data_IF_559748798091
#
_entry.id   IF_559748798091
#
_cell.length_a   1.000
_cell.length_b   1.000
_cell.length_c   1.000
_cell.angle_alpha   90.00
_cell.angle_beta   90.00
_cell.angle_gamma   90.00
#
_symmetry.space_group_name_H-M   'P 1'
#
loop_
_entity.id
_entity.type
_entity.pdbx_description
1 polymer ?
#
# COMPACT_ATOMS: atom_id res chain seq x y z
N UNK A 1 11.51 -9.14 -15.79
CA UNK A 1 12.21 -7.89 -16.04
C UNK A 1 13.48 -8.50 -15.36
N UNK A 2 14.05 -8.59 -14.65
CA UNK A 2 15.93 -8.52 -14.31
C UNK A 2 16.16 -9.89 -15.04
N UNK A 3 15.17 -10.77 -15.73
CA UNK A 3 15.80 -11.58 -16.66
C UNK A 3 15.88 -11.39 -18.11
N UNK A 4 15.47 -9.71 -18.05
CA UNK A 4 15.41 -9.16 -19.98
C UNK A 4 16.89 -8.50 -19.45
N UNK A 5 17.17 -8.33 -18.99
CA UNK A 5 18.65 -7.89 -18.80
C UNK A 5 19.96 -8.81 -18.84
N UNK A 6 19.81 -9.89 -18.22
CA UNK A 6 20.65 -10.72 -19.05
C UNK A 6 20.78 -10.87 -20.42
N UNK A 7 19.46 -11.05 -21.02
CA UNK A 7 19.86 -10.63 -22.13
C UNK A 7 20.40 -9.68 -23.14
N UNK A 8 20.77 -8.37 -22.60
CA UNK A 8 21.67 -7.37 -22.80
C UNK A 8 22.95 -7.55 -22.28
N UNK A 9 23.34 -8.06 -21.64
CA UNK A 9 24.61 -7.95 -21.49
C UNK A 9 25.01 -8.27 -20.04
N UNK A 10 23.97 -7.50 -19.75
CA UNK A 10 23.66 -7.03 -18.06
C UNK A 10 23.47 -7.68 -16.89
N UNK A 11 24.31 -7.85 -15.90
CA UNK A 11 23.94 -8.58 -14.35
C UNK A 11 23.08 -8.06 -13.80
N UNK A 12 21.89 -8.83 -13.30
CA UNK A 12 20.44 -8.79 -12.97
C UNK A 12 20.62 -7.64 -11.44
N UNK A 13 22.02 -7.50 -11.27
CA UNK A 13 21.69 -7.04 -9.76
C UNK A 13 22.37 -5.56 -10.00
N UNK A 14 22.70 -4.81 -11.21
CA UNK A 14 22.69 -3.69 -11.94
C UNK A 14 21.71 -2.48 -11.99
N UNK A 15 20.33 -3.60 -11.65
CA UNK A 15 18.93 -3.04 -11.39
C UNK A 15 18.49 -2.95 -10.44
N UNK A 16 18.14 -1.64 -9.57
CA UNK A 16 17.18 -1.97 -8.10
C UNK A 16 15.83 -1.41 -8.22
N UNK A 17 14.92 -2.50 -8.16
CA UNK A 17 13.67 -2.12 -8.23
C UNK A 17 12.67 -1.78 -7.16
N UNK A 18 12.64 -0.57 -6.94
CA UNK A 18 11.71 0.01 -5.85
C UNK A 18 9.94 0.01 -6.00
N UNK A 19 9.43 -0.14 -5.28
CA UNK A 19 8.41 -0.58 -4.92
C UNK A 19 7.56 0.90 -4.50
N UNK A 20 6.70 1.80 -4.49
CA UNK A 20 6.14 2.39 -4.09
C UNK A 20 5.11 2.21 -2.93
N UNK A 21 5.51 2.09 -1.88
CA UNK A 21 4.27 1.39 -1.27
C UNK A 21 3.42 2.48 0.13
N UNK A 22 2.43 2.29 0.28
CA UNK A 22 1.66 3.41 1.39
C UNK A 22 1.33 2.25 2.56
N UNK A 23 1.80 2.78 3.85
CA UNK A 23 1.75 2.66 5.30
C UNK A 23 1.07 3.34 5.88
N UNK A 24 -0.01 2.55 6.86
CA UNK A 24 -0.25 3.36 8.21
C UNK A 24 0.20 2.47 9.44
N UNK A 25 0.96 2.96 10.44
CA UNK A 25 1.59 2.45 11.47
C UNK A 25 1.05 3.23 12.66
N UNK A 26 0.05 2.40 13.26
CA UNK A 26 -0.42 2.78 14.78
C UNK A 26 0.30 2.08 15.93
N UNK A 27 -0.09 2.55 17.15
CA UNK A 27 0.88 1.72 18.03
C UNK A 27 0.16 0.30 18.55
N UNK A 28 -0.65 -0.29 17.83
CA UNK A 28 -1.33 -1.30 17.61
C UNK A 28 -2.59 -1.63 16.90
N UNK A 29 -2.40 -2.53 16.29
CA UNK A 29 -3.76 -2.87 14.76
C UNK A 29 -5.08 -2.10 15.22
N UNK A 30 -5.52 -1.87 16.17
CA UNK A 30 -6.94 -1.18 16.73
C UNK A 30 -6.27 0.28 16.36
N UNK A 31 -5.43 0.81 16.84
CA UNK A 31 -4.86 2.12 16.54
C UNK A 31 -4.85 2.68 15.11
N UNK A 32 -4.00 1.63 14.18
CA UNK A 32 -3.76 1.74 12.71
C UNK A 32 -5.39 1.74 12.29
N UNK A 33 -5.90 1.00 12.66
CA UNK A 33 -7.71 0.79 12.09
C UNK A 33 -8.15 2.41 12.34
N UNK A 34 -8.24 3.28 13.61
CA UNK A 34 -8.48 4.41 13.96
C UNK A 34 -8.12 5.33 13.36
N UNK A 35 -6.89 5.12 12.97
CA UNK A 35 -6.16 6.57 12.13
C UNK A 35 -6.57 6.46 10.68
N UNK A 36 -6.77 5.02 10.36
CA UNK A 36 -7.66 4.98 8.73
C UNK A 36 -9.10 5.08 8.49
N UNK A 37 -9.69 4.95 9.87
CA UNK A 37 -11.00 5.68 9.46
C UNK A 37 -10.96 7.27 9.57
N UNK A 38 -9.85 8.07 10.72
CA UNK A 38 -9.64 9.22 10.89
C UNK A 38 -9.28 10.15 9.22
N UNK A 39 -8.37 9.29 8.50
CA UNK A 39 -7.89 10.00 7.25
C UNK A 39 -9.25 9.44 6.11
N UNK A 40 -9.84 8.41 6.14
CA UNK A 40 -10.79 7.63 5.13
C UNK A 40 -12.07 8.57 5.45
N UNK A 41 -12.56 9.62 6.51
CA UNK A 41 -13.65 10.06 7.02
C UNK A 41 -13.72 11.90 6.41
N UNK A 42 -12.37 12.04 6.08
CA UNK A 42 -11.63 13.19 5.38
C UNK A 42 -12.60 13.35 4.08
N UNK A 43 -13.19 12.33 3.35
CA UNK A 43 -13.50 12.53 2.06
C UNK A 43 -15.07 12.33 2.32
N UNK A 44 -15.80 13.63 2.10
CA UNK A 44 -17.15 13.48 1.67
C UNK A 44 -17.72 12.06 1.68
N UNK A 45 -18.79 11.93 2.38
CA UNK A 45 -19.57 10.65 1.96
C UNK A 45 -20.35 10.46 1.17
N UNK A 46 -20.81 12.23 0.10
CA UNK A 46 -21.37 12.19 -0.90
C UNK A 46 -20.47 11.64 -2.00
N UNK A 47 -19.84 12.07 -2.05
CA UNK A 47 -18.46 11.70 -3.12
C UNK A 47 -17.76 10.06 -3.12
N UNK A 48 -17.91 9.57 -1.61
CA UNK A 48 -17.46 8.11 -1.34
C UNK A 48 -18.89 7.38 -2.14
N UNK A 49 -19.39 8.12 -2.15
CA UNK A 49 -20.92 7.19 -2.55
C UNK A 49 -20.66 7.15 -4.19
N UNK A 50 -20.67 8.53 -4.53
CA UNK A 50 -20.73 8.82 -6.05
C UNK A 50 -19.16 7.87 -7.14
N UNK A 51 -18.36 7.76 -6.28
CA UNK A 51 -17.07 6.98 -6.56
C UNK A 51 -17.48 5.87 -6.52
N UNK A 52 -17.69 5.34 -5.24
CA UNK A 52 -18.47 3.99 -5.06
C UNK A 52 -19.59 3.65 -6.34
N UNK A 53 -20.25 4.40 -6.85
CA UNK A 53 -21.14 3.99 -7.98
C UNK A 53 -20.98 4.07 -9.09
N UNK A 54 -19.41 4.43 -9.39
CA UNK A 54 -18.81 4.12 -10.43
C UNK A 54 -18.63 3.04 -11.26
N UNK A 55 -18.58 1.92 -10.02
CA UNK A 55 -18.23 0.29 -10.50
C UNK A 55 -19.54 -0.38 -10.36
N UNK A 56 -20.51 0.00 -10.09
CA UNK A 56 -21.88 -0.21 -10.44
C UNK A 56 -22.66 0.17 -11.54
N UNK A 57 -21.87 1.05 -12.11
CA UNK A 57 -22.91 1.59 -13.50
C UNK A 57 -23.51 3.06 -13.06
N UNK A 58 -22.27 3.32 -12.29
CA UNK A 58 -23.05 4.80 -11.94
C UNK A 58 -24.62 4.17 -10.69
N UNK A 59 -24.62 3.57 -10.06
CA UNK A 59 -25.57 3.23 -9.18
C UNK A 59 -25.90 4.20 -8.02
N UNK A 60 -26.64 4.83 -7.98
CA UNK A 60 -27.15 5.82 -6.64
C UNK A 60 -27.14 5.41 -5.34
N UNK A 61 -25.94 5.45 -4.27
CA UNK A 61 -25.88 4.55 -3.76
C UNK A 61 -26.60 5.47 -2.44
N UNK A 62 -27.11 6.68 -2.51
CA UNK A 62 -27.85 7.70 -1.17
C UNK A 62 -29.19 6.99 -1.21
N UNK A 63 -29.83 6.53 -1.62
CA UNK A 63 -30.98 5.75 -1.47
C UNK A 63 -30.95 4.93 -0.43
N UNK A 64 -30.26 4.44 -0.12
CA UNK A 64 -29.61 3.39 0.92
C UNK A 64 -29.41 3.98 2.43
N UNK A 65 -29.69 3.43 3.62
CA UNK A 65 -29.15 3.73 4.73
C UNK A 65 -27.71 3.55 5.01
N UNK A 66 -27.33 4.68 5.29
CA UNK A 66 -25.26 4.74 5.72
C UNK A 66 -24.66 3.59 6.70
N UNK A 67 -25.64 4.06 8.00
CA UNK A 67 -25.12 2.93 8.80
C UNK A 67 -25.86 1.58 9.19
N UNK A 68 -26.18 0.87 7.87
CA UNK A 68 -27.27 -0.31 7.82
C UNK A 68 -25.67 -1.34 7.02
N UNK A 69 -25.50 -2.90 7.02
CA UNK A 69 -24.99 -3.30 6.07
C UNK A 69 -25.24 -3.17 4.68
N UNK A 70 -23.84 -3.14 4.08
CA UNK A 70 -24.11 -3.29 2.33
C UNK A 70 -25.23 -3.42 1.97
N UNK A 71 -26.10 -2.87 1.01
CA UNK A 71 -26.88 -3.54 0.72
C UNK A 71 -26.78 -4.47 -0.21
N UNK A 72 -27.64 -5.78 -0.56
CA UNK A 72 -27.75 -6.70 -1.51
C UNK A 72 -28.29 -6.52 -2.96
N UNK A 73 -27.14 -5.80 -4.06
CA UNK A 73 -27.55 -5.07 -5.22
C UNK A 73 -27.28 -6.27 -6.08
N UNK A 74 -27.41 -7.47 -6.06
CA UNK A 74 -27.39 -8.79 -6.65
C UNK A 74 -26.36 -8.61 -8.15
N UNK A 75 -26.71 -8.99 -9.08
CA UNK A 75 -26.06 -8.84 -10.24
C UNK A 75 -25.08 -7.50 -10.73
N UNK A 76 -25.42 -6.57 -9.81
CA UNK A 76 -24.94 -5.13 -10.47
C UNK A 76 -23.34 -5.06 -10.84
N UNK A 77 -23.28 -4.55 -11.56
CA UNK A 77 -21.54 -4.39 -11.79
C UNK A 77 -20.77 -5.94 -12.26
N UNK A 78 -21.71 -6.80 -12.91
CA UNK A 78 -21.03 -7.98 -13.79
C UNK A 78 -20.86 -7.43 -14.88
N UNK A 79 -21.08 -6.28 -15.84
CA UNK A 79 -20.83 -6.04 -16.88
C UNK A 79 -19.94 -4.77 -17.10
N UNK A 80 -19.51 -4.34 -15.82
CA UNK A 80 -18.43 -3.34 -15.84
C UNK A 80 -17.55 -3.76 -15.36
N UNK A 81 -16.58 -3.84 -13.83
CA UNK A 81 -15.83 -4.11 -13.28
C UNK A 81 -16.26 -5.14 -12.47
N UNK A 82 -15.95 -5.98 -12.98
CA UNK A 82 -16.64 -7.51 -12.16
C UNK A 82 -15.50 -7.94 -10.97
N UNK A 83 -14.50 -8.15 -11.56
CA UNK A 83 -13.79 -8.42 -10.30
C UNK A 83 -13.27 -7.38 -8.76
N UNK A 84 -13.39 -6.12 -9.37
CA UNK A 84 -13.60 -5.43 -8.68
C UNK A 84 -15.19 -4.94 -7.92
N UNK A 85 -16.34 -5.25 -8.08
CA UNK A 85 -17.48 -5.30 -7.58
C UNK A 85 -17.93 -6.85 -6.60
N UNK A 86 -17.20 -7.53 -7.39
CA UNK A 86 -17.33 -8.97 -6.61
C UNK A 86 -16.36 -8.93 -5.50
N UNK A 87 -15.24 -8.74 -5.80
CA UNK A 87 -14.15 -8.22 -4.62
C UNK A 87 -15.37 -6.61 -3.31
N UNK A 88 -15.68 -6.13 -3.26
CA UNK A 88 -16.30 -5.08 -2.86
C UNK A 88 -17.23 -5.94 -2.27
N UNK A 89 -18.26 -6.89 -2.55
CA UNK A 89 -19.29 -7.67 -2.39
C UNK A 89 -19.19 -8.77 -1.35
N UNK A 90 -17.87 -9.27 -1.78
CA UNK A 90 -17.10 -10.09 -0.93
C UNK A 90 -16.47 -10.03 0.50
N UNK A 91 -15.75 -8.49 0.39
CA UNK A 91 -15.57 -7.88 1.90
C UNK A 91 -16.36 -7.34 2.39
N UNK A 92 -17.27 -6.86 1.76
CA UNK A 92 -18.36 -5.80 2.50
C UNK A 92 -19.31 -7.49 3.51
N UNK A 93 -19.33 -8.56 2.73
CA UNK A 93 -19.87 -9.37 3.75
C UNK A 93 -19.23 -10.65 4.37
N UNK A 94 -18.24 -10.30 4.45
CA UNK A 94 -17.50 -11.39 5.04
C UNK A 94 -17.45 -10.44 6.62
N UNK A 95 -16.66 -9.07 6.20
CA UNK A 95 -16.42 -8.18 7.48
C UNK A 95 -17.29 -7.80 8.13
N UNK A 96 -18.68 -7.43 7.62
CA UNK A 96 -20.08 -7.83 7.95
C UNK A 96 -20.23 -5.65 7.87
N UNK A 97 -20.07 -5.27 6.52
CA UNK A 97 -19.70 -3.34 7.12
C UNK A 97 -20.57 -2.72 6.35
N UNK A 98 -21.14 -1.86 6.98
CA UNK A 98 -21.79 -0.71 6.37
C UNK A 98 -21.49 -0.05 5.15
N UNK A 99 -22.84 0.35 4.64
CA UNK A 99 -22.68 1.18 3.31
C UNK A 99 -21.27 2.13 3.18
N UNK A 100 -21.66 2.99 4.38
CA UNK A 100 -20.81 4.18 4.93
C UNK A 100 -19.24 3.67 4.79
N UNK A 101 -18.64 2.64 5.17
CA UNK A 101 -17.35 2.17 5.48
C UNK A 101 -17.08 1.47 3.66
N UNK A 102 -18.07 1.21 2.76
CA UNK A 102 -17.81 0.40 1.75
C UNK A 102 -17.35 1.59 0.77
N UNK A 103 -18.02 2.68 0.67
CA UNK A 103 -18.19 3.96 0.28
C UNK A 103 -16.38 4.55 0.26
N UNK A 104 -16.50 4.76 1.88
CA UNK A 104 -15.44 5.44 2.50
C UNK A 104 -14.17 4.91 1.84
N UNK A 105 -14.10 2.90 1.99
CA UNK A 105 -12.76 2.26 1.78
C UNK A 105 -12.62 2.11 -0.24
N UNK A 106 -13.75 1.97 -0.84
CA UNK A 106 -13.48 2.51 -2.38
C UNK A 106 -13.23 3.98 -2.46
N UNK A 107 -13.24 4.62 -1.90
CA UNK A 107 -12.64 5.96 -2.28
C UNK A 107 -11.74 6.37 -1.70
N UNK A 108 -11.09 5.65 -0.72
CA UNK A 108 -9.78 6.11 0.11
C UNK A 108 -9.27 4.76 0.33
N UNK A 109 -8.66 3.91 -0.95
CA UNK A 109 -8.44 2.30 -0.51
C UNK A 109 -7.17 2.41 0.69
N UNK A 110 -7.52 1.33 1.41
CA UNK A 110 -6.80 0.86 2.34
C UNK A 110 -5.44 0.70 2.02
N UNK A 111 -4.29 1.04 2.49
CA UNK A 111 -2.79 0.75 2.41
C UNK A 111 -2.41 -0.97 2.95
N UNK A 112 -2.21 -1.25 2.52
CA UNK A 112 -1.87 -2.84 2.53
C UNK A 112 -1.20 -3.22 3.28
N UNK A 113 -0.27 -2.62 4.09
CA UNK A 113 0.74 -2.68 5.28
C UNK A 113 0.02 -1.56 6.20
N UNK A 114 -0.49 -2.16 6.64
CA UNK A 114 -1.25 -1.37 8.00
C UNK A 114 -1.49 -2.22 9.43
N UNK A 115 -0.84 -1.51 10.78
CA UNK A 115 -0.80 -2.21 11.91
C UNK A 115 0.03 -1.67 12.62
N UNK A 116 0.71 -2.50 13.60
CA UNK A 116 1.73 -2.09 14.48
C UNK A 116 3.14 -2.25 14.02
N UNK A 117 4.05 -1.54 14.38
CA UNK A 117 5.35 -1.30 13.60
C UNK A 117 6.28 -2.64 13.63
N UNK A 118 5.57 -3.60 14.00
CA UNK A 118 6.31 -5.06 13.43
C UNK A 118 5.94 -5.37 12.75
N UNK A 119 4.11 -5.36 12.26
CA UNK A 119 3.23 -5.88 11.37
C UNK A 119 3.93 -5.19 10.03
N UNK A 120 4.03 -4.46 10.32
CA UNK A 120 4.34 -3.60 8.84
C UNK A 120 5.93 -4.01 8.06
N UNK A 121 6.84 -4.25 9.46
CA UNK A 121 7.74 -4.75 8.91
C UNK A 121 7.98 -5.98 8.48
N UNK A 122 7.63 -7.03 9.28
CA UNK A 122 7.41 -8.37 8.99
C UNK A 122 6.91 -8.37 7.60
N UNK A 123 5.54 -7.62 7.04
CA UNK A 123 5.13 -7.83 5.76
C UNK A 123 6.14 -7.44 4.71
N UNK A 124 6.85 -6.09 5.12
CA UNK A 124 8.13 -5.59 4.07
C UNK A 124 9.00 -6.59 3.97
N UNK A 125 9.55 -7.10 5.00
CA UNK A 125 10.50 -8.24 4.89
C UNK A 125 10.19 -9.49 4.22
N UNK A 126 9.01 -10.14 4.08
CA UNK A 126 8.57 -10.76 3.32
C UNK A 126 8.39 -10.87 1.95
N UNK A 127 8.16 -9.22 1.40
CA UNK A 127 8.60 -9.04 0.10
C UNK A 127 9.50 -9.12 -0.82
N UNK A 128 10.64 -8.21 0.27
CA UNK A 128 12.10 -8.40 0.04
C UNK A 128 13.04 -9.63 0.22
N UNK A 129 12.41 -10.53 1.11
CA UNK A 129 12.80 -12.57 0.90
C UNK A 129 12.36 -12.83 -0.13
N UNK A 130 10.91 -12.35 -0.61
CA UNK A 130 10.73 -13.19 -1.46
C UNK A 130 10.97 -12.49 -3.50
N UNK A 131 12.13 -11.82 -3.49
CA UNK A 131 12.55 -10.88 -4.51
C UNK A 131 11.49 -9.92 -5.04
N UNK A 132 10.25 -9.83 -4.12
CA UNK A 132 9.14 -9.08 -5.11
C UNK A 132 9.94 -7.41 -5.55
N UNK A 133 10.72 -6.85 -4.54
CA UNK A 133 11.29 -5.57 -4.31
C UNK A 133 12.63 -5.92 -3.83
N UNK A 134 13.52 -5.15 -4.11
CA UNK A 134 14.82 -4.49 -4.03
C UNK A 134 15.04 -3.40 -2.71
N UNK A 135 13.67 -2.77 -2.87
CA UNK A 135 13.38 -2.05 -1.57
C UNK A 135 12.44 -0.91 -1.96
N UNK A 136 11.81 -0.06 -0.79
CA UNK A 136 10.65 0.66 -1.24
C UNK A 136 10.59 2.01 -0.72
N UNK A 137 9.50 2.65 -1.37
CA UNK A 137 9.57 4.17 -1.23
C UNK A 137 8.36 3.87 -0.39
N UNK A 138 8.60 4.64 0.87
CA UNK A 138 7.78 4.93 1.61
C UNK A 138 7.04 5.96 1.61
N UNK A 139 5.29 5.83 1.11
CA UNK A 139 4.55 7.19 1.72
C UNK A 139 3.62 6.73 2.78
N UNK A 140 3.88 7.65 3.58
CA UNK A 140 3.05 7.59 5.13
C UNK A 140 1.57 7.75 4.74
N UNK A 141 0.48 7.01 5.10
CA UNK A 141 -0.69 7.06 4.92
C UNK A 141 -1.41 8.26 6.47
N UNK A 142 -0.86 8.87 7.12
CA UNK A 142 -0.73 10.04 8.15
C UNK A 142 0.65 10.51 8.29
N UNK A 143 0.08 11.69 8.70
CA UNK A 143 1.56 13.18 9.23
C UNK A 143 2.52 12.19 10.12
N UNK A 144 1.68 11.03 11.04
CA UNK A 144 2.36 10.51 12.02
C UNK A 144 3.37 9.30 11.98
N UNK A 145 2.55 8.48 10.65
CA UNK A 145 3.34 7.38 10.13
C UNK A 145 5.09 7.16 10.26
N UNK A 146 5.43 8.52 9.64
CA UNK A 146 6.80 8.20 9.65
C UNK A 146 7.35 8.12 11.04
N UNK A 147 7.39 9.40 11.66
CA UNK A 147 8.12 9.20 13.19
C UNK A 147 7.36 7.87 14.22
N UNK A 148 6.58 7.49 13.71
CA UNK A 148 6.12 6.36 14.39
C UNK A 148 6.92 5.02 13.56
N UNK A 149 6.47 4.98 12.78
CA UNK A 149 7.75 3.70 11.75
C UNK A 149 9.49 3.53 12.38
N UNK A 150 9.94 4.90 12.38
CA UNK A 150 11.15 5.12 12.45
C UNK A 150 11.27 4.89 14.26
N UNK A 151 10.28 5.34 14.87
CA UNK A 151 10.60 5.73 15.83
C UNK A 151 10.51 4.47 17.03
N UNK A 152 9.69 3.57 16.92
CA UNK A 152 9.36 2.21 16.97
C UNK A 152 10.58 1.08 16.96
N UNK A 153 11.58 1.50 16.35
CA UNK A 153 12.57 1.20 16.00
C UNK A 153 12.52 -0.21 14.52
N UNK A 154 13.26 0.27 13.23
CA UNK A 154 13.63 -1.33 12.29
C UNK A 154 14.37 -2.27 13.64
N UNK A 155 14.27 -1.79 14.50
CA UNK A 155 15.14 -2.92 15.74
C UNK A 155 14.05 -4.63 16.02
N UNK A 156 13.01 -4.65 15.77
CA UNK A 156 12.32 -5.76 15.87
C UNK A 156 12.73 -6.86 14.88
N UNK A 157 13.28 -6.73 13.75
CA UNK A 157 13.75 -7.51 12.67
C UNK A 157 14.45 -8.70 13.41
N UNK A 158 13.79 -10.14 13.41
CA UNK A 158 14.57 -11.27 13.74
C UNK A 158 15.20 -11.59 12.73
N UNK A 159 15.37 -10.94 11.39
CA UNK A 159 16.04 -11.50 10.11
C UNK A 159 17.20 -10.08 9.66
N UNK A 160 17.73 -10.53 8.50
CA UNK A 160 18.99 -9.90 7.99
C UNK A 160 18.72 -8.43 7.30
N UNK A 161 17.63 -7.98 7.12
CA UNK A 161 17.36 -6.77 7.42
C UNK A 161 17.59 -5.66 8.43
N UNK A 162 18.96 -5.44 8.12
CA UNK A 162 19.24 -3.91 8.83
C UNK A 162 19.41 -2.72 8.04
N UNK A 163 18.74 -1.62 8.74
CA UNK A 163 18.59 -0.27 7.60
C UNK A 163 20.35 0.00 8.52
N UNK A 164 20.99 0.48 7.86
CA UNK A 164 22.61 1.32 8.25
C UNK A 164 21.76 2.44 8.85
N UNK A 165 22.31 2.42 10.42
CA UNK A 165 22.04 3.43 11.25
C UNK A 165 22.84 4.62 10.74
N UNK A 166 23.46 5.06 9.93
CA UNK A 166 24.64 6.05 9.01
C UNK A 166 24.51 5.42 7.76
N UNK A 167 24.08 6.28 6.83
CA UNK A 167 24.47 6.62 5.56
C UNK A 167 26.09 7.25 5.53
N UNK A 168 26.60 6.67 4.90
CA UNK A 168 28.15 7.46 4.78
C UNK A 168 27.63 7.91 3.28
N UNK A 169 28.70 9.26 3.82
CA UNK A 169 28.50 10.54 2.76
C UNK A 169 29.08 10.13 1.26
N UNK A 170 28.17 9.38 0.60
CA UNK A 170 29.07 9.25 -0.32
C UNK A 170 27.96 9.37 -1.85
N UNK A 171 28.30 9.20 -3.17
CA UNK A 171 26.85 9.44 -3.97
C UNK A 171 25.90 8.19 -4.08
N UNK A 172 25.02 8.03 -4.49
CA UNK A 172 23.74 7.68 -3.95
C UNK A 172 24.33 6.46 -5.40
N UNK A 173 24.94 6.11 -6.03
CA UNK A 173 25.17 4.69 -6.74
C UNK A 173 26.25 3.98 -5.57
N UNK A 174 27.20 4.55 -4.82
CA UNK A 174 27.47 3.66 -3.77
C UNK A 174 26.85 3.32 -2.98
N UNK A 175 25.99 3.83 -2.19
CA UNK A 175 24.63 3.30 -1.23
C UNK A 175 23.97 2.75 -1.60
N UNK A 176 23.46 1.93 -3.25
CA UNK A 176 23.13 0.79 -3.66
C UNK A 176 23.81 -0.07 -4.41
N UNK A 177 25.57 0.14 -4.00
CA UNK A 177 26.29 -1.24 -4.64
C UNK A 177 25.94 -1.23 -6.02
N UNK A 178 25.56 0.01 -7.07
CA UNK A 178 25.68 0.28 -8.11
C UNK A 178 27.36 0.65 -8.73
N UNK A 179 27.89 0.12 -9.82
CA UNK A 179 28.67 0.54 -10.35
C UNK A 179 28.48 1.64 -10.79
N UNK A 180 30.12 2.51 -10.51
CA UNK A 180 29.90 4.21 -11.38
C UNK A 180 29.64 3.96 -12.40
N UNK A 181 29.07 5.29 -13.01
CA UNK A 181 28.75 5.17 -14.35
C UNK A 181 30.48 5.82 -15.28
N UNK A 182 30.85 4.92 -16.25
CA UNK A 182 31.77 4.94 -16.77
C UNK A 182 31.65 6.25 -18.33
N UNK A 183 32.27 6.94 -17.94
CA UNK A 183 32.28 8.08 -19.23
C UNK A 183 32.59 7.72 -20.23
N UNK A 184 32.03 7.30 -21.17
CA UNK A 184 31.77 6.28 -23.02
C UNK A 184 32.96 7.42 -23.52
N UNK A 185 32.93 9.15 -23.33
CA UNK A 185 33.51 9.80 -23.79
C UNK A 185 35.08 10.50 -23.20
N UNK A 186 35.50 9.81 -22.16
CA UNK A 186 37.05 9.97 -21.32
C UNK A 186 37.89 9.48 -22.18
N UNK A 187 38.42 9.99 -22.58
CA UNK A 187 40.23 10.30 -23.52
C UNK A 187 41.08 9.71 -22.00
#
# INVERSE_FOLDING_TARGET
MKNQLEGQGREGDSLHIFQGVSVIVGTDAADAERQYQTTAALVSVTDALNYLGRYFEHHDFSQYPLDEPFPDIGDLGQNSFRSTTDEIKRNARERGLTLRQVALEAASPRPRFSGSPEQVADGLQQWFDERAADGFIIQGGTPDTFPTFCGAGCAGTSGSWSFPHRIPRHDAAREFDLAPPENRYGK
#
